data_IF_658561796823
#
_entry.id   IF_658561796823
#
_cell.length_a   1.000
_cell.length_b   1.000
_cell.length_c   1.000
_cell.angle_alpha   90.00
_cell.angle_beta   90.00
_cell.angle_gamma   90.00
#
_symmetry.space_group_name_H-M   'P 1'
#
loop_
_entity.id
_entity.type
_entity.pdbx_description
1 polymer ?
#
# COMPACT_ATOMS: atom_id res chain seq x y z
N UNK A 1 -27.96 24.17 21.45
CA UNK A 1 -27.44 23.01 21.76
C UNK A 1 -26.78 22.81 19.99
N UNK A 2 -25.69 23.77 19.32
CA UNK A 2 -25.12 23.13 18.60
C UNK A 2 -24.29 22.41 18.27
N UNK A 3 -24.69 21.13 17.53
CA UNK A 3 -23.94 20.17 17.43
C UNK A 3 -21.85 21.12 17.13
N UNK A 4 -20.98 20.64 17.86
CA UNK A 4 -19.63 20.29 17.24
C UNK A 4 -19.47 19.69 16.16
N UNK A 5 -19.77 19.71 15.49
CA UNK A 5 -18.74 18.48 14.26
C UNK A 5 -17.30 18.67 14.73
N UNK A 6 -16.75 17.18 15.10
CA UNK A 6 -15.54 17.06 15.97
C UNK A 6 -14.58 16.67 14.04
N UNK A 7 -14.03 17.89 13.01
CA UNK A 7 -13.84 18.06 12.07
C UNK A 7 -12.61 16.86 12.30
N UNK A 8 -13.04 15.66 11.59
CA UNK A 8 -11.87 14.44 11.07
C UNK A 8 -10.66 15.00 10.73
N UNK A 9 -9.60 14.99 11.85
CA UNK A 9 -8.35 15.55 11.47
C UNK A 9 -7.98 14.05 10.96
N UNK A 10 -7.70 14.16 9.61
CA UNK A 10 -6.95 13.82 8.77
C UNK A 10 -5.41 13.91 9.08
N UNK A 11 -5.08 12.30 9.04
CA UNK A 11 -3.72 12.26 9.58
C UNK A 11 -3.10 12.71 8.72
N UNK A 12 -2.14 13.46 8.57
CA UNK A 12 -0.47 14.18 7.89
C UNK A 12 0.20 13.06 7.48
N UNK A 13 0.02 11.75 7.95
CA UNK A 13 1.31 10.65 7.52
C UNK A 13 1.07 9.87 6.13
N UNK A 14 -0.05 10.43 5.77
CA UNK A 14 -0.62 9.70 4.40
C UNK A 14 0.24 10.10 3.11
N UNK A 15 0.94 11.10 3.24
CA UNK A 15 1.70 11.57 2.13
C UNK A 15 3.31 11.02 2.22
N UNK A 16 3.67 11.03 3.33
CA UNK A 16 5.08 10.73 3.93
C UNK A 16 5.46 9.58 3.64
N UNK A 17 4.87 8.28 3.87
CA UNK A 17 4.92 6.83 3.64
C UNK A 17 5.05 6.76 2.03
N UNK A 18 4.34 7.29 1.08
CA UNK A 18 4.06 7.02 -0.14
C UNK A 18 5.58 7.82 -1.05
N UNK A 19 6.38 8.52 -0.18
CA UNK A 19 7.59 8.87 -1.09
C UNK A 19 8.97 8.12 -0.46
N UNK A 20 8.80 7.44 0.96
CA UNK A 20 9.76 6.64 1.63
C UNK A 20 9.30 5.29 0.80
N UNK A 21 8.84 4.85 0.29
CA UNK A 21 8.72 3.69 -0.01
C UNK A 21 9.35 3.39 -1.37
N UNK A 22 9.33 4.36 -2.20
CA UNK A 22 10.03 4.19 -3.72
C UNK A 22 11.51 3.84 -3.07
N UNK A 23 11.88 4.83 -2.12
CA UNK A 23 13.38 4.42 -1.91
C UNK A 23 14.25 3.40 -1.82
N UNK A 24 13.16 2.76 -0.82
CA UNK A 24 13.24 1.39 -0.14
C UNK A 24 12.95 0.19 -1.04
N UNK A 25 12.84 -0.19 -2.25
CA UNK A 25 12.82 -0.68 -2.71
C UNK A 25 13.45 -2.28 -3.34
N UNK A 26 13.47 -3.31 -2.99
CA UNK A 26 14.02 -4.62 -2.93
C UNK A 26 14.01 -5.23 -4.05
N UNK A 27 14.64 -5.14 -4.84
CA UNK A 27 14.44 -5.76 -5.99
C UNK A 27 15.00 -7.69 -6.03
N UNK A 28 14.09 -8.32 -6.82
CA UNK A 28 13.79 -9.17 -6.58
C UNK A 28 14.81 -10.25 -8.10
N UNK A 29 15.56 -10.32 -8.58
CA UNK A 29 15.55 -10.96 -9.71
C UNK A 29 14.67 -12.65 -10.21
N UNK A 30 13.85 -12.00 -11.47
CA UNK A 30 13.44 -13.17 -11.55
C UNK A 30 13.59 -13.85 -13.19
N UNK A 31 13.64 -14.89 -13.91
CA UNK A 31 13.57 -15.54 -15.08
C UNK A 31 12.99 -14.56 -16.34
N UNK A 32 14.00 -13.66 -17.02
CA UNK A 32 13.59 -12.57 -17.90
C UNK A 32 13.11 -10.99 -17.32
N UNK A 33 13.74 -10.59 -16.08
CA UNK A 33 13.09 -9.48 -15.32
C UNK A 33 14.03 -9.51 -13.77
N UNK A 34 12.95 -8.24 -12.99
CA UNK A 34 12.74 -8.22 -11.95
C UNK A 34 11.58 -7.52 -11.50
N UNK A 35 11.38 -8.32 -10.46
CA UNK A 35 10.40 -7.55 -9.73
C UNK A 35 10.86 -6.58 -8.42
N UNK A 36 10.72 -4.99 -8.24
CA UNK A 36 10.58 -4.76 -7.34
C UNK A 36 9.66 -4.84 -6.09
N UNK A 37 9.66 -4.62 -4.85
CA UNK A 37 9.08 -4.93 -3.63
C UNK A 37 9.17 -3.53 -2.79
N UNK A 38 8.66 -2.91 -2.03
CA UNK A 38 9.23 -2.03 -0.81
C UNK A 38 9.61 -3.10 0.38
N UNK A 39 10.88 -2.79 -0.07
CA UNK A 39 11.76 -3.35 1.98
C UNK A 39 10.98 -3.42 3.24
N UNK A 40 10.31 -2.47 3.40
CA UNK A 40 9.29 -2.20 4.44
C UNK A 40 7.94 -3.01 4.65
N UNK A 41 7.39 -3.00 3.37
CA UNK A 41 6.06 -2.94 3.55
C UNK A 41 5.52 -4.18 2.62
N UNK A 42 6.89 -4.97 2.02
CA UNK A 42 6.39 -5.59 0.80
C UNK A 42 5.23 -5.66 -0.23
N UNK A 43 5.19 -4.56 -0.59
CA UNK A 43 4.32 -4.31 -0.99
C UNK A 43 5.02 -4.01 -2.76
N UNK A 44 3.98 -4.56 -3.96
CA UNK A 44 4.79 -4.03 -5.62
C UNK A 44 4.64 -2.68 -5.55
N UNK A 45 5.98 -2.51 -6.41
CA UNK A 45 6.43 -1.15 -6.83
C UNK A 45 6.22 -1.24 -8.11
N UNK A 46 7.15 -2.13 -8.68
CA UNK A 46 7.52 -2.22 -10.33
C UNK A 46 8.16 -3.69 -10.93
N UNK A 47 7.80 -4.09 -11.94
CA UNK A 47 8.72 -4.88 -12.83
C UNK A 47 9.12 -4.77 -13.59
N UNK A 48 10.39 -5.07 -14.02
CA UNK A 48 10.84 -5.06 -15.18
C UNK A 48 11.30 -6.28 -15.89
N UNK A 49 11.18 -5.68 -16.87
CA UNK A 49 12.40 -7.18 -18.27
C UNK A 49 12.47 -6.47 -19.22
N UNK A 50 13.39 -6.99 -20.48
CA UNK A 50 13.86 -6.41 -21.29
C UNK A 50 13.02 -6.12 -22.41
N UNK A 51 11.60 -6.38 -22.01
CA UNK A 51 10.79 -5.49 -23.03
C UNK A 51 10.56 -4.26 -22.23
N UNK A 52 10.70 -3.85 -21.11
CA UNK A 52 9.86 -2.70 -20.54
C UNK A 52 9.61 -2.91 -19.11
N UNK A 53 9.45 -1.48 -18.82
CA UNK A 53 8.90 -1.70 -16.75
C UNK A 53 7.74 -1.03 -16.87
N UNK A 54 6.85 -2.03 -15.89
CA UNK A 54 5.28 -1.57 -15.47
C UNK A 54 5.78 -1.22 -14.24
N UNK A 55 4.68 -0.29 -13.84
CA UNK A 55 4.91 0.74 -12.35
C UNK A 55 3.22 -0.09 -11.38
N UNK A 56 3.32 0.00 -10.30
CA UNK A 56 2.06 -0.43 -9.64
C UNK A 56 0.84 1.24 -10.13
N UNK A 57 -0.14 0.96 -10.82
CA UNK A 57 -1.21 1.77 -10.78
C UNK A 57 -1.78 2.48 -9.80
N UNK A 58 -2.21 3.48 -9.73
CA UNK A 58 -3.35 4.13 -8.30
C UNK A 58 -4.19 3.14 -7.69
N UNK A 59 -5.08 2.86 -9.30
CA UNK A 59 -6.01 1.84 -9.03
C UNK A 59 -5.95 0.32 -8.74
N UNK A 60 -4.91 0.45 -8.70
CA UNK A 60 -4.36 -1.16 -7.77
C UNK A 60 -4.25 -1.18 -5.95
N UNK A 61 -3.42 0.09 -5.81
CA UNK A 61 -3.70 0.48 -4.60
C UNK A 61 -4.48 0.68 -3.36
N UNK A 62 -5.69 1.07 -4.47
CA UNK A 62 -7.15 1.03 -3.91
C UNK A 62 -7.50 0.28 -3.13
N UNK A 63 -7.67 -0.60 -4.32
CA UNK A 63 -8.35 -2.12 -4.60
C UNK A 63 -7.49 -3.41 -2.99
N UNK A 64 -6.19 -2.90 -2.94
CA UNK A 64 -5.37 -3.80 -2.23
C UNK A 64 -5.62 -2.85 -0.36
N UNK A 65 -5.86 -1.52 -0.35
CA UNK A 65 -5.93 -0.98 0.81
C UNK A 65 -7.40 -1.20 0.99
N UNK A 66 -8.73 -1.47 0.68
CA UNK A 66 -9.99 -1.94 0.46
C UNK A 66 -9.87 -3.39 1.53
N UNK A 67 -9.12 -4.27 0.10
CA UNK A 67 -9.42 -5.44 0.76
C UNK A 67 -8.00 -5.95 1.82
N UNK A 68 -7.25 -5.13 2.55
CA UNK A 68 -6.54 -5.19 4.02
C UNK A 68 -7.58 -4.54 4.70
N UNK A 69 -8.53 -3.25 4.66
CA UNK A 69 -9.32 -3.06 5.73
C UNK A 69 -10.33 -4.44 6.07
N UNK A 70 -11.22 -4.67 4.96
CA UNK A 70 -11.74 -5.80 5.29
C UNK A 70 -11.84 -7.36 5.89
N UNK A 71 -10.27 -7.06 5.38
CA UNK A 71 -9.59 -8.27 6.57
C UNK A 71 -9.57 -7.81 7.47
N UNK A 72 -8.82 -6.53 8.16
CA UNK A 72 -9.04 -6.06 9.75
C UNK A 72 -9.85 -5.93 10.64
N UNK A 73 -10.55 -5.65 9.74
CA UNK A 73 -12.60 -5.78 10.44
C UNK A 73 -13.05 -7.35 10.82
N UNK A 74 -12.56 -8.23 9.72
CA UNK A 74 -13.27 -9.38 10.24
C UNK A 74 -11.93 -10.23 11.30
N UNK A 75 -11.23 -9.88 11.27
CA UNK A 75 -10.25 -10.24 12.04
C UNK A 75 -10.32 -9.42 13.25
N UNK A 76 -10.68 -8.22 14.00
CA UNK A 76 -11.13 -7.65 14.93
C UNK A 76 -12.89 -8.28 15.36
N UNK A 77 -13.81 -8.55 14.41
CA UNK A 77 -14.67 -9.45 14.92
C UNK A 77 -14.22 -10.64 15.80
N UNK A 78 -13.38 -11.68 15.06
CA UNK A 78 -13.31 -12.89 15.61
C UNK A 78 -12.02 -12.57 16.37
N UNK A 79 -11.35 -11.72 17.07
CA UNK A 79 -10.96 -11.88 18.51
C UNK A 79 -11.76 -11.22 19.46
N UNK A 80 -12.92 -10.15 19.06
CA UNK A 80 -13.79 -10.23 20.21
C UNK A 80 -14.96 -11.71 20.30
N UNK A 81 -14.73 -12.86 19.92
CA UNK A 81 -14.91 -13.84 19.98
C UNK A 81 -14.79 -14.47 21.25
#
# INVERSE_FOLDING_TARGET
MRSCECGERRPYYSYVEESIMAENAKKNPVKGGYIARSAVSGRFVEVGSSSGVKKAAPKSVSVVKEASSRRKSALKRLANR
#
